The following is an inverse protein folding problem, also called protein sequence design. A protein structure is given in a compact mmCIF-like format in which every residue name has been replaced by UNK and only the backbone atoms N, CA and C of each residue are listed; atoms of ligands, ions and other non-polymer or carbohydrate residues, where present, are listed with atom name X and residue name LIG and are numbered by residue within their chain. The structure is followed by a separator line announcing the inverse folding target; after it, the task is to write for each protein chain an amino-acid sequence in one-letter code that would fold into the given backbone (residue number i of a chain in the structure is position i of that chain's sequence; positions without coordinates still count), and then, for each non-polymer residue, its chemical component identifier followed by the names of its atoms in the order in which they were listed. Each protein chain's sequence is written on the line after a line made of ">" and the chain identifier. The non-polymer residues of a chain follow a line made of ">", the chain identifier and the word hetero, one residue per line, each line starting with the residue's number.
data_IF_641890233137
#
_entry.id   IF_641890233137
#
_cell.length_a   1.000
_cell.length_b   1.000
_cell.length_c   1.000
_cell.angle_alpha   90.00
_cell.angle_beta   90.00
_cell.angle_gamma   90.00
#
_symmetry.space_group_name_H-M   'P 1'
#
loop_
_entity.id
_entity.type
_entity.pdbx_description
1 polymer ?
#
# COMPACT_ATOMS: atom_id res chain seq x y z
N UNK A 1 -5.46 -14.05 5.80
CA UNK A 1 -5.21 -12.69 5.11
C UNK A 1 -7.09 -12.30 4.32
N UNK A 2 -7.38 -11.39 4.55
CA UNK A 2 -8.29 -11.12 3.52
C UNK A 2 -8.03 -10.47 2.18
N UNK A 3 -8.46 -11.56 1.63
CA UNK A 3 -8.12 -11.18 -0.38
C UNK A 3 -9.50 -10.58 -0.89
N UNK A 4 -9.25 -9.35 -0.97
CA UNK A 4 -10.26 -8.03 -1.42
C UNK A 4 -10.34 -8.35 -2.73
N UNK A 5 -11.21 -8.72 -3.42
CA UNK A 5 -11.79 -9.18 -5.07
C UNK A 5 -11.60 -7.99 -5.46
N UNK A 6 -10.69 -8.07 -6.92
CA UNK A 6 -10.22 -7.43 -8.04
C UNK A 6 -10.69 -7.82 -9.28
N UNK A 7 -10.97 -7.03 -10.47
CA UNK A 7 -10.41 -7.10 -11.32
C UNK A 7 -10.01 -6.37 -11.90
N UNK A 8 -8.81 -7.03 -12.20
CA UNK A 8 -7.77 -5.78 -13.00
C UNK A 8 -8.18 -5.26 -14.18
N UNK A 9 -8.78 -5.73 -15.07
CA UNK A 9 -9.38 -5.62 -16.52
C UNK A 9 -10.44 -4.18 -16.08
N UNK A 10 -11.02 -4.00 -15.02
CA UNK A 10 -11.41 -2.73 -14.96
C UNK A 10 -11.19 -1.72 -13.54
N UNK A 11 -10.95 0.02 -14.08
CA UNK A 11 -9.90 0.30 -13.10
C UNK A 11 -10.90 0.63 -12.37
N UNK A 12 -11.98 0.86 -12.39
CA UNK A 12 -13.18 1.16 -10.57
C UNK A 12 -12.89 0.14 -10.08
N UNK A 13 -12.86 -1.53 -10.08
CA UNK A 13 -12.90 -2.28 -9.31
C UNK A 13 -11.50 -2.36 -8.95
N UNK A 14 -10.57 -2.08 -9.16
CA UNK A 14 -8.81 -2.10 -8.83
C UNK A 14 -9.07 -0.67 -7.96
N UNK A 15 -9.58 0.64 -8.43
CA UNK A 15 -9.60 1.45 -6.83
C UNK A 15 -9.73 1.59 -5.94
N UNK A 16 -11.05 0.80 -5.65
CA UNK A 16 -12.05 0.51 -4.92
C UNK A 16 -11.58 -0.41 -4.16
N UNK A 17 -10.86 -1.68 -4.89
CA UNK A 17 -9.84 -2.50 -4.20
C UNK A 17 -9.06 -2.00 -2.93
N UNK A 18 -8.03 -1.22 -3.75
CA UNK A 18 -7.17 -0.20 -2.74
C UNK A 18 -7.51 0.46 -1.71
N UNK A 19 -8.45 1.08 -2.42
CA UNK A 19 -9.13 2.07 -1.20
C UNK A 19 -9.16 1.22 0.18
N UNK A 20 -10.31 -0.01 0.09
CA UNK A 20 -10.64 -0.82 1.24
C UNK A 20 -8.92 -1.04 1.99
N UNK A 21 -8.17 -1.29 0.78
CA UNK A 21 -6.64 -1.67 1.81
C UNK A 21 -6.46 -0.68 2.14
N UNK A 22 -6.24 0.40 2.03
CA UNK A 22 -5.78 2.00 2.45
C UNK A 22 -6.83 2.21 3.41
N UNK A 23 -8.13 1.86 3.61
CA UNK A 23 -8.47 1.83 4.95
C UNK A 23 -8.05 1.35 6.29
N UNK A 24 -7.56 0.05 6.03
CA UNK A 24 -7.05 -0.78 7.06
C UNK A 24 -5.25 0.35 7.90
N UNK A 25 -5.27 1.04 7.14
CA UNK A 25 -4.08 2.04 7.48
C UNK A 25 -4.15 2.93 9.12
N UNK A 26 -5.67 3.12 9.22
CA UNK A 26 -6.35 3.62 10.38
C UNK A 26 -5.63 2.95 11.71
N UNK A 27 -5.72 1.58 11.42
CA UNK A 27 -5.24 0.71 12.87
C UNK A 27 -3.57 0.96 12.82
N UNK A 28 -2.91 0.95 11.86
CA UNK A 28 -1.68 1.48 12.03
C UNK A 28 -1.13 2.93 12.83
N UNK A 29 -2.14 4.26 12.62
CA UNK A 29 -1.88 5.27 12.96
C UNK A 29 -2.75 5.37 14.17
N UNK A 30 -3.62 4.61 14.74
CA UNK A 30 -4.62 4.57 16.19
C UNK A 30 -2.94 3.86 16.84
N UNK A 31 -2.64 2.80 16.74
CA UNK A 31 -1.56 2.44 17.42
C UNK A 31 -0.69 3.06 17.75
N UNK A 32 -0.01 3.70 16.73
CA UNK A 32 1.28 4.39 16.86
C UNK A 32 0.83 6.20 17.93
N UNK A 33 -0.82 6.36 17.40
CA UNK A 33 -0.68 7.23 18.66
C UNK A 33 -1.22 6.99 19.99
N UNK A 34 -1.78 5.50 20.38
CA UNK A 34 -2.25 5.29 21.43
C UNK A 34 -1.38 4.41 22.70
N UNK A 35 -0.29 3.45 21.56
CA UNK A 35 0.41 2.70 22.40
C UNK A 35 1.75 2.72 22.22
N UNK A 36 2.09 3.92 21.84
CA UNK A 36 3.44 4.57 22.04
C UNK A 36 3.08 5.76 23.28
N UNK A 37 3.39 5.28 24.51
CA UNK A 37 2.92 6.52 25.61
C UNK A 37 4.11 8.06 25.31
N UNK A 38 3.20 8.97 25.14
CA UNK A 38 3.68 10.15 25.23
C UNK A 38 4.83 10.22 26.37
N UNK A 39 5.57 11.60 26.82
CA UNK A 39 6.69 11.63 27.48
C UNK A 39 6.46 10.99 28.71
N UNK A 40 5.07 11.25 29.31
CA UNK A 40 4.52 11.38 30.62
C UNK A 40 4.32 9.90 30.96
N UNK A 41 3.84 8.93 30.20
CA UNK A 41 3.61 7.77 30.79
C UNK A 41 4.74 6.47 30.61
N UNK A 42 5.65 6.26 29.68
CA UNK A 42 7.04 5.29 29.44
C UNK A 42 7.33 4.75 30.59
N UNK A 43 6.47 3.47 30.47
CA UNK A 43 6.52 2.53 31.49
C UNK A 43 8.25 1.81 31.51
N UNK A 44 8.42 1.79 30.69
CA UNK A 44 10.09 1.10 30.05
C UNK A 44 10.72 1.60 28.87
N UNK A 45 11.87 1.47 28.58
CA UNK A 45 12.00 1.75 26.90
C UNK A 45 12.14 0.06 26.41
N UNK A 46 12.23 -0.87 26.90
CA UNK A 46 12.18 -1.93 26.15
C UNK A 46 10.82 -2.49 25.59
N UNK A 47 9.80 -1.51 26.27
CA UNK A 47 8.59 -2.08 25.49
C UNK A 47 7.73 -1.00 24.48
N UNK A 48 8.66 0.57 24.28
CA UNK A 48 8.47 0.85 22.97
C UNK A 48 9.35 0.51 21.91
N UNK A 49 10.00 -0.30 22.01
CA UNK A 49 11.46 -0.64 21.03
C UNK A 49 10.59 -1.69 20.51
N UNK A 50 9.99 -2.79 21.31
CA UNK A 50 8.82 -3.86 20.58
C UNK A 50 7.41 -3.50 20.25
N UNK A 51 6.80 -2.80 21.02
CA UNK A 51 5.70 -1.80 20.45
C UNK A 51 6.51 -1.45 18.82
N UNK A 52 7.37 -0.32 18.33
CA UNK A 52 7.44 0.08 17.43
C UNK A 52 7.56 -1.29 16.49
N UNK A 53 8.73 -2.58 16.84
CA UNK A 53 8.77 -3.25 15.75
C UNK A 53 7.60 -3.90 15.63
N UNK A 54 6.53 -4.38 16.13
CA UNK A 54 5.14 -5.32 15.61
C UNK A 54 4.23 -4.38 15.29
N UNK A 55 4.59 -2.70 14.96
CA UNK A 55 4.04 -1.60 14.51
C UNK A 55 4.50 -1.77 12.79
N UNK A 56 5.82 -1.44 12.47
CA UNK A 56 6.32 -1.97 11.69
C UNK A 56 6.28 -3.16 10.70
N UNK A 57 6.01 -4.07 11.56
CA UNK A 57 5.87 -5.74 11.20
C UNK A 57 4.10 -5.65 10.54
N UNK A 58 3.10 -4.81 11.20
CA UNK A 58 2.04 -4.74 10.72
C UNK A 58 1.59 -3.67 9.40
N UNK A 59 2.30 -2.92 9.91
CA UNK A 59 2.18 -1.71 8.53
C UNK A 59 3.32 -2.70 6.64
N UNK A 60 3.76 -3.14 7.24
CA UNK A 60 4.74 -3.53 6.37
C UNK A 60 3.80 -4.98 5.62
N UNK A 61 3.29 -5.58 6.29
CA UNK A 61 1.81 -6.26 5.80
C UNK A 61 1.01 -5.80 5.29
N UNK A 62 0.40 -4.58 5.36
CA UNK A 62 -0.41 -3.88 4.87
C UNK A 62 -0.29 -3.20 3.58
N UNK A 63 1.35 -2.77 3.35
CA UNK A 63 2.15 -2.71 1.81
C UNK A 63 2.35 -3.58 1.49
N UNK A 64 2.84 -4.84 1.73
CA UNK A 64 2.94 -5.90 1.05
C UNK A 64 1.46 -6.30 0.03
N UNK A 65 0.29 -6.08 0.81
CA UNK A 65 -0.75 -6.98 0.24
C UNK A 65 -1.52 -5.46 -0.90
N UNK A 66 -1.28 -4.41 -0.49
CA UNK A 66 -1.38 -3.25 -1.32
C UNK A 66 -0.58 -3.34 -3.03
N UNK A 67 0.77 -3.74 -2.75
CA UNK A 67 1.68 -3.49 -3.91
C UNK A 67 1.43 -4.83 -4.80
N UNK A 68 0.82 -6.02 -4.07
CA UNK A 68 0.78 -7.49 -4.58
C UNK A 68 -0.45 -7.33 -5.15
N UNK A 69 -1.54 -6.40 -4.95
CA UNK A 69 -2.69 -6.08 -5.99
C UNK A 69 -1.89 -5.20 -7.27
N UNK A 70 -1.61 -4.10 -6.92
CA UNK A 70 -0.98 -3.31 -8.09
C UNK A 70 0.15 -4.28 -9.14
N UNK A 71 0.87 -4.81 -8.74
CA UNK A 71 1.62 -5.73 -9.47
C UNK A 71 0.77 -6.94 -10.38
N UNK A 72 -0.01 -7.23 -9.84
CA UNK A 72 -0.94 -8.29 -10.05
C UNK A 72 -1.69 -7.67 -11.87
N UNK A 73 -1.95 -6.27 -11.01
CA UNK A 73 -3.32 -5.49 -11.91
C UNK A 73 -2.04 -5.19 -13.16
N UNK A 74 -0.76 -4.42 -13.20
CA UNK A 74 0.02 -4.14 -13.79
C UNK A 74 0.67 -5.31 -14.86
N UNK A 75 0.58 -6.56 -14.07
CA UNK A 75 1.40 -7.69 -15.11
C UNK A 75 -0.32 -8.27 -16.10
N UNK A 76 -1.46 -8.28 -15.25
CA UNK A 76 -1.93 -9.17 -16.09
C UNK A 76 -2.65 -7.98 -17.23
N UNK A 77 -3.14 -6.53 -17.21
CA UNK A 77 -2.49 -5.75 -18.31
C UNK A 77 -2.05 -5.34 -19.36
N UNK A 78 -0.84 -5.92 -18.81
CA UNK A 78 0.24 -5.98 -20.03
C UNK A 78 0.49 -7.40 -20.52
N UNK A 79 -0.09 -8.16 -20.08
CA UNK A 79 -0.17 -9.80 -20.62
C UNK A 79 -1.26 -9.20 -21.70
N UNK A 80 -2.67 -8.95 -21.05
CA UNK A 80 -3.47 -8.39 -22.47
C UNK A 80 -3.48 -8.05 -23.47
N UNK A 81 -2.36 -6.85 -23.43
CA UNK A 81 -1.98 -5.65 -24.58
C UNK A 81 -0.86 -6.76 -25.24
N UNK A 82 -0.59 -7.30 -24.60
CA UNK A 82 0.10 -8.57 -25.50
C UNK A 82 -0.27 -9.41 -26.54
N UNK A 83 -1.23 -9.40 -25.73
CA UNK A 83 -2.30 -11.19 -26.28
C UNK A 83 -3.05 -10.05 -27.80
N UNK A 84 -3.64 -8.86 -27.31
CA UNK A 84 -4.32 -7.92 -28.41
C UNK A 84 -3.42 -7.29 -29.23
N UNK A 85 -2.36 -7.33 -29.15
CA UNK A 85 -1.41 -6.50 -29.99
C UNK A 85 -1.04 -8.35 -31.46
N UNK A 86 -0.96 -8.70 -30.54
CA UNK A 86 -0.71 -10.12 -31.43
C UNK A 86 -1.63 -11.06 -32.66
N UNK A 87 -3.16 -10.49 -31.83
CA UNK A 87 -4.24 -10.68 -32.86
C UNK A 87 -5.03 -9.30 -33.25
N UNK A 88 -4.29 -8.60 -33.98
CA UNK A 88 -4.31 -7.31 -34.72
C UNK A 88 -5.38 -6.73 -34.24
N UNK A 89 -5.99 -6.60 -33.00
CA UNK A 89 -6.85 -5.44 -32.41
C UNK A 89 -6.65 -3.95 -32.82
N UNK A 90 -8.16 -3.42 -32.61
CA UNK A 90 -7.96 -2.07 -32.95
C UNK A 90 -6.95 -1.10 -32.28
N UNK A 91 -6.39 0.09 -32.89
CA UNK A 91 -5.67 0.75 -32.09
C UNK A 91 -6.82 1.34 -30.60
N UNK A 92 -8.21 1.75 -30.95
CA UNK A 92 -8.70 2.05 -29.90
C UNK A 92 -8.47 0.96 -28.78
N UNK A 93 -8.89 -0.15 -28.85
CA UNK A 93 -8.55 -1.25 -28.16
C UNK A 93 -7.49 -1.29 -26.94
N UNK A 94 -6.43 -1.36 -27.82
CA UNK A 94 -4.87 -1.02 -27.31
C UNK A 94 -4.56 0.37 -26.71
N UNK A 95 -5.60 1.26 -27.14
CA UNK A 95 -5.16 2.69 -26.29
C UNK A 95 -6.02 2.68 -25.20
N UNK A 96 -6.80 1.78 -24.99
CA UNK A 96 -8.15 1.65 -23.27
C UNK A 96 -7.21 0.77 -22.45
N UNK A 97 -6.42 -0.14 -23.01
CA UNK A 97 -5.91 -1.00 -22.13
C UNK A 97 -4.34 -0.62 -21.45
N UNK A 98 -3.20 0.70 -22.89
CA UNK A 98 -2.40 1.40 -22.33
C UNK A 98 -2.89 2.62 -21.05
N UNK A 99 -4.02 3.18 -21.41
CA UNK A 99 -4.44 4.32 -20.61
C UNK A 99 -4.80 3.39 -19.02
N UNK A 100 -5.34 2.43 -18.73
CA UNK A 100 -5.39 1.89 -17.67
C UNK A 100 -3.97 1.58 -17.22
N UNK A 101 -3.33 1.12 -18.05
CA UNK A 101 -1.92 0.90 -17.40
C UNK A 101 -1.34 2.31 -17.02
N UNK A 102 -1.49 2.81 -17.60
CA UNK A 102 -0.95 4.86 -17.22
C UNK A 102 -1.49 4.85 -15.65
N UNK A 103 -3.01 4.43 -15.80
CA UNK A 103 -3.91 5.03 -14.19
C UNK A 103 -3.24 4.12 -13.25
N UNK A 104 -2.81 2.84 -13.51
CA UNK A 104 -2.48 1.78 -12.13
C UNK A 104 -1.18 2.05 -12.18
N UNK A 105 -0.48 2.56 -13.10
CA UNK A 105 0.91 3.32 -12.50
C UNK A 105 0.85 4.39 -11.93
N UNK A 106 0.27 5.14 -11.79
CA UNK A 106 -0.32 6.53 -11.04
C UNK A 106 -0.26 6.31 -9.49
N UNK A 107 -1.02 5.42 -9.11
CA UNK A 107 -1.83 4.64 -8.14
C UNK A 107 -0.35 4.01 -7.24
N UNK A 108 -0.02 3.46 -7.96
CA UNK A 108 2.03 2.90 -7.34
C UNK A 108 2.52 3.98 -6.96
N UNK A 109 2.77 4.95 -7.91
CA UNK A 109 3.36 6.00 -7.22
C UNK A 109 3.15 6.51 -6.43
N UNK A 110 1.64 6.68 -6.12
CA UNK A 110 1.24 7.40 -5.27
C UNK A 110 1.22 6.33 -3.74
N UNK A 111 1.10 4.86 -4.06
CA UNK A 111 1.64 4.33 -3.05
C UNK A 111 2.66 3.89 -2.17
N UNK A 112 4.02 4.28 -2.99
CA UNK A 112 5.36 4.56 -2.94
C UNK A 112 5.46 5.68 -2.44
N UNK A 113 4.77 7.16 -2.20
CA UNK A 113 4.96 7.72 -1.51
C UNK A 113 4.31 7.69 0.12
N UNK A 114 3.30 7.21 0.25
CA UNK A 114 2.39 7.01 1.11
C UNK A 114 3.16 6.36 2.04
N UNK A 115 3.92 4.92 1.41
CA UNK A 115 4.68 3.99 2.32
C UNK A 115 6.38 4.97 3.01
N UNK A 116 6.86 5.59 1.94
CA UNK A 116 7.76 6.30 2.46
C UNK A 116 7.32 7.41 3.37
N UNK A 117 6.48 7.95 3.40
CA UNK A 117 5.56 9.54 4.85
C UNK A 117 5.47 8.61 5.67
N UNK A 118 5.11 7.07 5.53
CA UNK A 118 4.62 6.53 7.20
C UNK A 118 6.20 5.69 7.68
N UNK A 119 6.36 4.97 7.03
CA UNK A 119 8.24 4.71 7.43
C UNK A 119 8.81 5.83 8.22
N UNK A 120 8.76 7.18 7.20
CA UNK A 120 9.82 8.19 8.11
C UNK A 120 8.71 8.33 9.38
N UNK A 121 7.42 9.10 9.25
CA UNK A 121 6.86 9.25 10.40
C UNK A 121 6.73 8.34 11.63
N UNK A 122 6.74 7.02 11.41
CA UNK A 122 7.08 5.98 12.39
C UNK A 122 8.61 5.79 12.87
N UNK A 123 9.50 6.04 12.16
CA UNK A 123 10.42 6.03 12.38
C UNK A 123 11.44 7.39 13.51
N UNK A 124 10.29 8.24 12.93
CA UNK A 124 10.59 9.56 14.37
C UNK A 124 9.67 9.25 15.52
N UNK A 125 9.02 9.25 15.24
CA UNK A 125 8.26 8.62 16.46
C UNK A 125 9.02 7.58 17.35
N UNK A 126 9.34 6.69 16.79
CA UNK A 126 9.80 5.63 17.38
C UNK A 126 10.84 5.77 17.73
N UNK A 127 12.12 6.83 17.34
CA UNK A 127 13.16 7.30 17.50
C UNK A 127 13.58 8.10 18.83
N UNK A 128 12.47 8.91 18.58
CA UNK A 128 11.73 10.17 19.46
C UNK A 128 11.97 9.59 20.78
N UNK A 129 11.38 8.42 21.20
CA UNK A 129 11.02 7.67 22.37
C UNK A 129 12.04 7.03 23.03
N UNK A 130 12.99 6.27 21.92
CA UNK A 130 13.95 5.15 22.46
C UNK A 130 15.43 5.62 22.58
N UNK A 131 15.63 7.25 22.08
CA UNK A 131 16.96 8.19 21.88
C UNK A 131 16.75 9.33 23.59
N UNK A 132 15.63 9.48 23.69
CA UNK A 132 15.23 10.46 25.04
C UNK A 132 15.70 10.27 26.01
#
# INVERSE_FOLDING_TARGET
>A
MTTVPVNCFDFQSFENALDKLRKNDDKVNFRLNSEIPTKSFSSQKSDVKSICNQIEIEFGKLQEQRFRIIDRCLEENKSLYNSMSKENASHYELKSIINRIRLIKREKAVEEVIEAQTKKMMSERCNKELYK
#
